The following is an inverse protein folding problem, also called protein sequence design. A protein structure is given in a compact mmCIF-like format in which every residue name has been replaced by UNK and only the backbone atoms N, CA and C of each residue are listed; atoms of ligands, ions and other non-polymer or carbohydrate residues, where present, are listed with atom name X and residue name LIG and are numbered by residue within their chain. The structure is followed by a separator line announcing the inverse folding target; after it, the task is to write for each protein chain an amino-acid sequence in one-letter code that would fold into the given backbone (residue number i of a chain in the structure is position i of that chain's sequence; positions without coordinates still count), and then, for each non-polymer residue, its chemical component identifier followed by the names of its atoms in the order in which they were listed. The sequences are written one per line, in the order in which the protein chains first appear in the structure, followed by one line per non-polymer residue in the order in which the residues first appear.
data_IF_112980766219
#
_entry.id   IF_112980766219
#
_cell.length_a   1.000
_cell.length_b   1.000
_cell.length_c   1.000
_cell.angle_alpha   90.00
_cell.angle_beta   90.00
_cell.angle_gamma   90.00
#
_symmetry.space_group_name_H-M   'P 1'
#
loop_
_entity.id
_entity.type
_entity.pdbx_description
1 polymer ?
#
# COMPACT_ATOMS: atom_id res chain seq x y z
N UNK A 1 -6.03 -71.86 -0.07
CA UNK A 1 -5.00 -70.32 0.43
C UNK A 1 -3.91 -70.62 0.20
N UNK A 2 -3.52 -69.56 -1.16
CA UNK A 2 -2.53 -68.40 -0.15
C UNK A 2 -1.93 -68.79 0.67
N UNK A 3 -0.08 -68.74 0.72
CA UNK A 3 0.16 -67.48 -0.01
C UNK A 3 2.31 -67.74 0.28
N UNK A 4 2.55 -68.12 -1.04
CA UNK A 4 3.81 -67.65 -1.44
C UNK A 4 4.66 -66.56 -0.61
N UNK A 5 6.03 -67.22 -1.49
CA UNK A 5 7.64 -67.04 -0.73
C UNK A 5 8.03 -65.52 -1.36
N UNK A 6 8.91 -65.20 -0.64
CA UNK A 6 9.80 -64.28 -0.55
C UNK A 6 10.34 -63.92 -1.97
N UNK A 7 10.71 -62.54 -2.23
CA UNK A 7 11.99 -62.28 -2.96
C UNK A 7 12.71 -60.81 -3.25
N UNK A 8 13.24 -60.44 -3.35
CA UNK A 8 13.85 -58.86 -3.78
C UNK A 8 14.08 -59.11 -4.99
N UNK A 9 14.06 -57.28 -5.80
CA UNK A 9 14.01 -57.08 -6.62
C UNK A 9 14.77 -55.86 -6.59
N UNK A 10 15.74 -55.98 -7.08
CA UNK A 10 16.96 -54.65 -7.46
C UNK A 10 16.28 -54.11 -9.03
N UNK A 11 16.19 -53.20 -9.27
CA UNK A 11 15.76 -52.03 -10.55
C UNK A 11 16.24 -50.97 -10.35
N UNK A 12 17.59 -50.60 -10.94
CA UNK A 12 18.33 -49.92 -10.97
C UNK A 12 17.18 -48.50 -12.09
N UNK A 13 17.07 -47.41 -11.51
CA UNK A 13 16.79 -46.25 -12.50
C UNK A 13 16.91 -44.76 -12.33
N UNK A 14 17.95 -44.46 -12.91
CA UNK A 14 18.70 -43.57 -13.15
C UNK A 14 17.42 -42.40 -13.11
N UNK A 15 17.69 -41.32 -12.46
CA UNK A 15 17.04 -40.40 -12.59
C UNK A 15 17.10 -39.49 -12.26
N UNK A 16 16.67 -37.80 -13.42
CA UNK A 16 17.84 -37.01 -13.98
C UNK A 16 18.56 -35.92 -12.74
N UNK A 17 19.35 -35.69 -12.93
CA UNK A 17 20.09 -34.46 -12.02
C UNK A 17 18.84 -33.24 -12.64
N UNK A 18 17.82 -33.51 -12.15
CA UNK A 18 17.02 -31.60 -12.04
C UNK A 18 18.16 -30.57 -11.59
N UNK A 19 18.73 -29.99 -12.15
CA UNK A 19 18.95 -29.01 -12.30
C UNK A 19 18.20 -27.99 -11.40
N UNK A 20 18.22 -27.50 -9.83
CA UNK A 20 17.46 -26.36 -9.73
C UNK A 20 17.70 -25.43 -10.31
N UNK A 21 17.03 -24.13 -10.72
CA UNK A 21 17.34 -23.16 -11.29
C UNK A 21 18.06 -21.82 -10.18
N UNK A 22 18.74 -20.97 -10.15
CA UNK A 22 18.80 -20.24 -9.68
C UNK A 22 18.63 -19.82 -8.37
N UNK A 23 19.04 -19.14 -7.26
CA UNK A 23 18.56 -18.23 -6.37
C UNK A 23 18.43 -16.87 -7.06
N UNK A 24 18.08 -16.70 -7.86
CA UNK A 24 17.26 -15.25 -8.24
C UNK A 24 16.53 -15.15 -7.13
N UNK A 25 16.74 -14.35 -5.93
CA UNK A 25 16.78 -13.57 -5.22
C UNK A 25 15.35 -13.32 -5.48
N UNK A 26 14.02 -13.56 -5.36
CA UNK A 26 12.92 -12.76 -5.27
C UNK A 26 12.69 -11.87 -4.20
N UNK A 27 13.00 -10.72 -4.66
CA UNK A 27 12.26 -9.37 -3.72
C UNK A 27 10.86 -10.03 -4.53
N UNK A 28 9.76 -10.56 -3.77
CA UNK A 28 8.31 -10.41 -3.59
C UNK A 28 8.04 -9.29 -3.63
N UNK A 29 7.03 -8.92 -4.30
CA UNK A 29 6.33 -7.83 -5.03
C UNK A 29 5.27 -7.89 -4.30
N UNK A 30 5.41 -6.93 -3.06
CA UNK A 30 4.65 -6.97 -1.99
C UNK A 30 3.80 -5.06 -2.27
N UNK A 31 3.18 -4.97 -3.40
CA UNK A 31 2.72 -3.84 -3.79
C UNK A 31 1.34 -4.32 -4.06
N UNK A 32 0.23 -3.52 -3.78
CA UNK A 32 -0.93 -4.34 -3.62
C UNK A 32 -1.51 -2.73 -5.18
N UNK A 33 -2.69 -2.78 -5.94
CA UNK A 33 -3.83 -2.28 -6.20
C UNK A 33 -4.48 -1.26 -5.14
N UNK A 34 -4.84 -0.26 -5.63
CA UNK A 34 -6.10 0.82 -5.49
C UNK A 34 -7.16 0.43 -6.42
N UNK A 35 -8.81 0.19 -6.09
CA UNK A 35 -9.36 0.41 -7.18
C UNK A 35 -9.58 1.17 -8.14
N UNK A 36 -10.10 0.42 -9.38
CA UNK A 36 -9.97 1.47 -10.55
C UNK A 36 -10.57 3.10 -10.45
N UNK A 37 -11.53 3.02 -9.51
CA UNK A 37 -12.16 4.58 -9.08
C UNK A 37 -11.41 5.05 -8.45
N UNK A 38 -10.28 4.83 -8.03
CA UNK A 38 -9.52 5.94 -7.79
C UNK A 38 -8.01 6.02 -8.80
N UNK A 39 -8.18 5.59 -9.68
CA UNK A 39 -7.39 6.53 -10.69
C UNK A 39 -8.22 7.11 -11.91
N UNK A 40 -7.36 7.74 -13.00
CA UNK A 40 -8.00 8.95 -13.85
C UNK A 40 -8.64 10.00 -13.65
N UNK A 41 -8.79 10.36 -12.13
CA UNK A 41 -9.10 11.23 -11.53
C UNK A 41 -8.24 12.29 -10.46
N UNK A 42 -8.32 13.47 -10.19
CA UNK A 42 -7.58 14.15 -9.04
C UNK A 42 -8.06 15.07 -7.99
N UNK A 43 -9.37 14.03 -7.23
CA UNK A 43 -10.02 14.33 -6.14
C UNK A 43 -9.22 13.90 -4.76
N UNK A 44 -9.27 15.34 -3.97
CA UNK A 44 -8.73 15.06 -2.61
C UNK A 44 -10.26 15.11 -1.90
N UNK A 45 -10.30 14.04 -1.05
CA UNK A 45 -11.91 13.90 -0.48
C UNK A 45 -12.12 13.81 0.62
N UNK A 46 -12.61 14.68 1.27
CA UNK A 46 -12.74 15.40 2.87
C UNK A 46 -13.46 14.04 4.17
N UNK A 47 -13.01 13.50 4.46
CA UNK A 47 -13.40 12.63 5.67
C UNK A 47 -14.36 13.68 6.31
N UNK A 48 -15.47 13.83 6.89
CA UNK A 48 -15.81 14.21 7.26
C UNK A 48 -16.35 13.83 8.84
N UNK A 49 -16.68 12.48 9.05
CA UNK A 49 -17.63 11.54 9.96
C UNK A 49 -16.56 10.20 9.82
N UNK A 50 -16.76 9.69 10.61
CA UNK A 50 -15.93 8.29 11.31
C UNK A 50 -16.55 7.48 10.47
N UNK A 51 -18.28 7.64 9.78
CA UNK A 51 -18.90 6.66 9.27
C UNK A 51 -18.26 6.70 7.76
N UNK A 52 -17.65 7.40 7.56
CA UNK A 52 -17.16 7.75 5.83
C UNK A 52 -15.96 6.64 5.98
N UNK A 53 -15.39 7.11 7.46
CA UNK A 53 -13.91 6.40 7.28
C UNK A 53 -14.41 4.93 7.28
N UNK A 54 -15.09 4.74 7.98
CA UNK A 54 -15.70 2.72 8.58
C UNK A 54 -16.20 2.45 7.32
N UNK A 55 -16.67 2.73 6.61
CA UNK A 55 -17.61 2.30 5.20
C UNK A 55 -16.63 1.73 4.02
N UNK A 56 -15.42 2.90 4.15
CA UNK A 56 -13.76 2.36 3.57
C UNK A 56 -13.27 0.88 4.33
N UNK A 57 -13.46 0.97 5.03
CA UNK A 57 -12.77 -0.28 6.03
C UNK A 57 -14.09 -1.28 5.62
N UNK A 58 -15.04 -0.90 5.41
CA UNK A 58 -15.83 -2.45 5.89
C UNK A 58 -16.48 -3.30 4.59
N UNK A 59 -16.09 -2.11 3.81
CA UNK A 59 -16.20 -2.60 1.82
C UNK A 59 -14.43 -3.23 1.65
N UNK A 60 -13.98 -3.08 2.56
CA UNK A 60 -12.90 -3.76 2.17
C UNK A 60 -12.07 -2.80 1.17
N UNK A 61 -11.82 -2.04 0.92
CA UNK A 61 -10.89 -1.10 -0.08
C UNK A 61 -9.63 -0.48 0.06
N UNK A 62 -9.34 -0.66 -1.00
CA UNK A 62 -7.67 -0.35 -1.43
C UNK A 62 -7.30 1.18 -1.32
N UNK A 63 -7.58 2.17 -0.58
CA UNK A 63 -7.21 3.68 -0.14
C UNK A 63 -5.70 4.05 0.68
N UNK A 64 -5.97 5.55 0.10
CA UNK A 64 -5.25 6.15 0.71
C UNK A 64 -5.39 7.43 1.76
N UNK A 65 -5.24 7.98 2.27
CA UNK A 65 -5.40 8.78 3.43
C UNK A 65 -4.32 9.76 3.35
N UNK A 66 -4.58 10.81 3.27
CA UNK A 66 -3.61 12.21 4.27
C UNK A 66 -4.41 12.63 5.37
N UNK A 67 -3.74 12.78 6.64
CA UNK A 67 -3.97 13.05 7.71
C UNK A 67 -3.55 14.58 7.87
N UNK A 68 -3.87 15.62 8.13
CA UNK A 68 -3.31 16.86 8.03
C UNK A 68 -4.23 17.32 9.60
N UNK A 69 -3.67 18.27 10.09
CA UNK A 69 -4.53 19.48 10.82
C UNK A 69 -4.56 20.79 10.91
N UNK A 70 -5.60 21.46 10.75
CA UNK A 70 -5.62 22.90 10.44
C UNK A 70 -4.82 23.95 11.50
N UNK A 71 -4.04 24.91 10.74
CA UNK A 71 -3.26 25.53 10.81
C UNK A 71 -1.49 25.03 11.70
N UNK A 72 -1.50 24.12 11.26
CA UNK A 72 -0.21 22.86 11.00
C UNK A 72 0.83 23.37 10.07
N UNK A 73 1.62 23.75 10.82
CA UNK A 73 3.00 24.54 9.43
C UNK A 73 3.84 23.62 8.29
N UNK A 74 4.41 22.80 8.95
CA UNK A 74 4.26 21.03 8.23
C UNK A 74 3.54 21.17 7.44
N UNK A 75 2.01 20.45 7.49
CA UNK A 75 1.14 20.18 6.77
C UNK A 75 0.85 21.38 5.71
N UNK A 76 1.29 22.71 5.43
CA UNK A 76 1.10 23.35 4.90
C UNK A 76 2.29 23.45 3.85
N UNK A 77 3.06 23.21 4.44
CA UNK A 77 4.34 23.27 3.90
C UNK A 77 3.94 21.36 2.65
N UNK A 78 3.55 20.52 3.28
CA UNK A 78 3.55 19.28 2.07
C UNK A 78 2.43 19.45 1.41
N UNK A 79 1.37 20.19 1.79
CA UNK A 79 -0.08 20.03 1.21
C UNK A 79 0.21 20.16 -0.40
N UNK A 80 0.98 20.93 -0.99
CA UNK A 80 1.29 21.19 -2.37
C UNK A 80 1.91 20.18 -2.88
N UNK A 81 2.70 19.11 -2.02
CA UNK A 81 3.18 18.30 -2.49
C UNK A 81 2.20 17.15 -2.67
N UNK A 82 1.28 16.55 -2.08
CA UNK A 82 0.30 15.88 -1.95
C UNK A 82 -0.67 16.54 -3.25
N UNK A 83 -1.13 17.81 -3.32
CA UNK A 83 -1.94 18.13 -4.55
C UNK A 83 -1.09 18.33 -5.82
N UNK A 84 0.00 18.30 -5.88
CA UNK A 84 0.72 18.13 -7.21
C UNK A 84 0.19 16.32 -7.18
N UNK A 85 1.06 15.53 -6.35
CA UNK A 85 0.75 14.28 -6.86
C UNK A 85 -0.13 13.30 -6.96
N UNK A 86 -1.58 14.36 -6.78
CA UNK A 86 -2.97 14.00 -7.04
C UNK A 86 -2.99 13.79 -8.21
N UNK A 87 -2.68 15.63 -8.94
CA UNK A 87 -3.06 16.38 -9.90
C UNK A 87 -1.97 15.17 -10.87
N UNK A 88 -0.83 14.95 -11.24
CA UNK A 88 0.24 14.53 -11.80
C UNK A 88 -0.19 13.16 -12.13
N UNK A 89 -0.38 12.50 -10.97
CA UNK A 89 -0.63 10.82 -11.09
C UNK A 89 -1.78 10.28 -11.61
N UNK A 90 -2.95 11.61 -11.38
CA UNK A 90 -4.55 11.23 -11.43
C UNK A 90 -4.88 10.15 -10.94
N UNK A 91 -4.54 10.47 -9.32
CA UNK A 91 -4.91 9.37 -8.30
C UNK A 91 -6.14 10.12 -7.27
N UNK A 92 -7.51 9.92 -7.23
CA UNK A 92 -8.07 10.07 -6.06
C UNK A 92 -7.79 9.74 -4.57
N UNK A 93 -7.40 10.85 -3.39
CA UNK A 93 -7.19 10.08 -2.34
C UNK A 93 -7.95 10.70 -1.64
N UNK A 94 -8.27 10.14 0.13
CA UNK A 94 -9.11 10.60 1.01
C UNK A 94 -7.97 11.47 2.07
N UNK A 95 -8.87 12.68 2.60
CA UNK A 95 -8.18 13.23 3.50
C UNK A 95 -9.00 13.24 5.26
N UNK A 96 -7.93 14.04 5.99
CA UNK A 96 -8.64 13.52 7.24
C UNK A 96 -7.93 14.59 8.16
N UNK A 97 -8.72 15.63 9.16
CA UNK A 97 -8.40 16.32 9.86
C UNK A 97 -8.45 15.47 11.02
N UNK A 98 -6.92 15.66 11.41
CA UNK A 98 -6.34 15.57 12.84
C UNK A 98 -7.61 15.21 14.42
N UNK A 99 -8.51 16.34 13.76
CA UNK A 99 -9.77 16.29 14.93
C UNK A 99 -10.63 15.13 14.62
N UNK A 100 -11.19 14.72 13.40
CA UNK A 100 -12.10 13.72 13.14
C UNK A 100 -11.11 12.25 13.44
N UNK A 101 -9.58 12.26 13.41
CA UNK A 101 -9.26 10.75 13.46
C UNK A 101 -9.56 9.96 14.79
N UNK A 102 -9.64 11.29 15.51
CA UNK A 102 -9.50 10.71 16.72
C UNK A 102 -10.75 9.67 17.27
N UNK A 103 -11.66 9.66 16.18
CA UNK A 103 -13.40 8.97 15.94
C UNK A 103 -13.09 7.80 15.45
N UNK A 104 -11.38 7.82 14.80
CA UNK A 104 -11.92 6.70 13.69
C UNK A 104 -10.51 5.54 14.67
N UNK A 105 -10.58 4.12 13.76
CA UNK A 105 -9.24 3.68 14.34
C UNK A 105 -7.66 3.89 13.91
N UNK A 106 -7.82 4.89 12.93
CA UNK A 106 -6.33 4.92 12.35
C UNK A 106 -5.81 5.97 13.65
N UNK A 107 -6.45 6.42 14.24
CA UNK A 107 -5.87 6.93 15.23
C UNK A 107 -4.67 6.65 16.12
N UNK A 108 -4.97 5.06 16.32
CA UNK A 108 -3.54 3.95 17.00
C UNK A 108 -2.49 3.86 15.92
N UNK A 109 -2.27 4.51 14.99
CA UNK A 109 -0.86 4.16 14.19
C UNK A 109 -0.50 5.77 13.93
N UNK A 110 -1.36 7.00 14.18
CA UNK A 110 -0.92 8.20 13.44
C UNK A 110 -0.51 9.15 15.03
N UNK A 111 0.52 9.10 15.00
CA UNK A 111 1.33 9.93 16.28
C UNK A 111 1.27 11.15 15.53
N UNK A 112 1.67 11.88 14.54
CA UNK A 112 2.16 13.20 14.39
C UNK A 112 1.40 13.67 12.90
N UNK A 113 1.59 15.40 12.28
CA UNK A 113 0.97 15.23 11.04
C UNK A 113 1.78 16.13 10.38
N UNK A 114 2.10 16.07 9.34
CA UNK A 114 1.50 15.41 8.37
C UNK A 114 1.92 13.86 8.12
N UNK A 115 0.70 12.96 7.76
CA UNK A 115 1.11 12.08 7.56
C UNK A 115 0.47 11.26 6.10
N UNK A 116 0.63 10.18 5.70
CA UNK A 116 -0.17 9.41 4.85
C UNK A 116 -0.23 8.10 5.04
N UNK A 117 -1.71 7.79 5.15
CA UNK A 117 -1.97 6.00 5.20
C UNK A 117 -2.32 5.40 4.16
N UNK A 118 -1.78 3.79 3.89
CA UNK A 118 -2.65 2.82 2.72
C UNK A 118 -3.06 2.32 3.37
N UNK A 119 -4.14 1.44 3.04
CA UNK A 119 -5.35 0.63 3.50
C UNK A 119 -4.87 -0.22 2.26
N UNK A 120 -4.88 -0.71 2.30
CA UNK A 120 -5.20 -2.55 1.39
C UNK A 120 -6.04 -3.62 1.58
N UNK A 121 -7.21 -3.73 1.69
CA UNK A 121 -8.51 -4.07 1.81
C UNK A 121 -8.98 -3.78 2.67
N UNK A 122 -8.87 -2.54 3.74
CA UNK A 122 -9.74 -2.15 4.40
C UNK A 122 -9.16 -2.23 5.39
N UNK A 123 -7.60 -2.91 5.42
CA UNK A 123 -6.78 -3.47 6.51
C UNK A 123 -5.46 -2.05 6.61
N UNK A 124 -5.10 -1.12 8.11
CA UNK A 124 -4.05 -0.70 7.45
C UNK A 124 -2.39 -1.02 6.94
N UNK A 125 -2.12 -0.84 6.52
CA UNK A 125 -0.75 -1.27 5.26
C UNK A 125 0.76 -0.67 5.61
N UNK A 126 0.54 1.18 5.25
CA UNK A 126 1.71 1.54 5.97
C UNK A 126 1.41 2.67 6.24
N UNK A 127 2.48 3.57 7.24
CA UNK A 127 2.10 4.74 6.99
C UNK A 127 3.61 5.57 6.87
N UNK A 128 3.35 6.78 6.52
CA UNK A 128 4.33 7.80 5.61
C UNK A 128 4.53 8.75 7.32
N UNK A 129 5.50 8.27 7.95
CA UNK A 129 5.85 8.83 9.07
C UNK A 129 6.93 9.82 9.23
N UNK A 130 6.40 11.31 9.35
CA UNK A 130 7.18 12.07 9.33
C UNK A 130 8.58 12.10 10.61
N UNK A 131 8.45 10.86 11.72
CA UNK A 131 9.72 11.55 12.61
C UNK A 131 10.48 10.11 11.63
N UNK A 132 10.29 8.79 10.91
CA UNK A 132 11.08 8.20 10.51
C UNK A 132 12.49 8.53 9.51
N UNK A 133 13.21 8.37 9.11
CA UNK A 133 14.78 9.03 9.07
C UNK A 133 14.25 8.31 7.15
N UNK A 134 13.56 7.54 7.13
CA UNK A 134 13.70 6.60 6.02
C UNK A 134 12.35 7.14 4.99
N UNK A 135 11.43 7.64 5.73
CA UNK A 135 10.43 8.03 5.32
C UNK A 135 10.34 10.05 4.87
N UNK A 136 11.30 10.38 5.61
CA UNK A 136 11.29 12.01 5.57
C UNK A 136 12.01 12.69 3.91
N UNK A 137 12.25 11.91 2.73
CA UNK A 137 12.82 12.44 1.67
C UNK A 137 11.02 12.34 1.26
N UNK A 138 10.23 11.94 1.09
CA UNK A 138 8.84 11.80 0.69
C UNK A 138 7.78 13.37 0.78
N UNK A 139 8.61 13.79 2.24
CA UNK A 139 7.96 14.84 2.60
C UNK A 139 8.55 16.05 1.20
N UNK A 140 9.62 16.10 0.92
CA UNK A 140 10.03 17.35 0.35
C UNK A 140 9.61 17.68 -1.10
N UNK A 141 9.37 16.53 -1.65
CA UNK A 141 8.87 17.13 -3.36
C UNK A 141 7.77 16.08 -3.74
N UNK A 142 7.18 16.77 -4.79
CA UNK A 142 6.41 15.13 -5.79
C UNK A 142 6.56 14.09 -6.09
N UNK A 143 7.89 14.31 -6.23
CA UNK A 143 8.88 13.06 -7.29
C UNK A 143 9.04 12.37 -6.17
N UNK A 144 9.32 13.01 -4.82
CA UNK A 144 9.94 12.16 -3.43
C UNK A 144 8.70 11.15 -2.67
N UNK A 145 7.79 11.76 -3.10
CA UNK A 145 6.43 11.39 -2.37
C UNK A 145 5.90 10.05 -3.44
N UNK A 146 6.23 10.49 -4.54
CA UNK A 146 5.58 9.35 -6.01
C UNK A 146 6.53 8.60 -5.86
N UNK A 147 7.84 8.31 -5.42
CA UNK A 147 8.64 7.16 -5.53
C UNK A 147 8.36 6.34 -4.47
N UNK A 148 7.96 6.92 -3.33
CA UNK A 148 7.50 6.32 -1.78
C UNK A 148 6.17 5.45 -2.44
N UNK A 149 5.10 6.00 -2.39
CA UNK A 149 4.08 5.83 -3.12
C UNK A 149 3.75 5.02 -4.00
N UNK A 150 4.97 4.75 -4.56
CA UNK A 150 5.16 3.48 -5.55
C UNK A 150 5.77 2.10 -5.34
N UNK A 151 6.77 2.16 -4.43
CA UNK A 151 7.07 1.19 -3.67
C UNK A 151 6.03 0.45 -3.01
N UNK A 152 4.94 0.56 -2.97
CA UNK A 152 3.64 0.17 -2.28
C UNK A 152 2.55 -0.04 -3.13
N UNK A 153 2.29 0.43 -4.15
CA UNK A 153 0.93 0.76 -4.57
C UNK A 153 1.33 0.46 -5.71
N UNK A 154 0.44 -0.34 -6.82
CA UNK A 154 1.15 -0.69 -8.36
C UNK A 154 0.70 0.80 -8.72
N UNK A 155 1.18 1.47 -10.14
CA UNK A 155 0.60 2.11 -11.11
C UNK A 155 -0.59 1.57 -11.34
N UNK A 156 -1.66 2.58 -12.38
CA UNK A 156 -3.01 1.85 -13.01
C UNK A 156 -2.66 1.10 -14.00
N UNK A 157 -3.05 -0.32 -14.03
CA UNK A 157 -1.89 -1.05 -15.37
C UNK A 157 -3.48 -0.34 -16.42
N UNK A 158 -3.28 0.60 -17.11
CA UNK A 158 -3.57 0.21 -18.24
C UNK A 158 -2.86 -0.85 -19.25
N UNK A 159 -3.39 -1.51 -20.21
CA UNK A 159 -2.45 -2.04 -21.19
C UNK A 159 -2.06 -1.17 -22.62
N UNK A 160 -0.85 -0.42 -22.37
CA UNK A 160 -0.58 -0.13 -23.82
C UNK A 160 -1.28 -0.26 -24.85
N UNK A 161 -2.02 0.65 -25.61
CA UNK A 161 -2.77 0.33 -26.67
C UNK A 161 -1.40 0.69 -28.04
#
# INVERSE_FOLDING_TARGET
MLSMKFKCYLTLLLFPLISGCGNSSSYSDQRFSLEQKYYNNDQIIEIQAKEEYESLIDNKESFVVYIYSPGCYACGLFKPVIEGFVEEEKITIYQIDAYYLSETSLVEHVQYTPSVALFNQGSFYRLLDPIKAEDAPAFESINEFTNWFYTYVMEDYQPRS
#
